data_IF_063140336994
#
_entry.id   IF_063140336994
#
_cell.length_a   1.000
_cell.length_b   1.000
_cell.length_c   1.000
_cell.angle_alpha   90.00
_cell.angle_beta   90.00
_cell.angle_gamma   90.00
#
_symmetry.space_group_name_H-M   'P 1'
#
loop_
_entity.id
_entity.type
_entity.pdbx_description
1 polymer ?
#
# COMPACT_ATOMS: atom_id res chain seq x y z
N UNK A 1 -26.22 -31.76 74.24
CA UNK A 1 -26.12 -32.33 73.10
C UNK A 1 -27.21 -32.25 71.98
N UNK A 2 -27.15 -31.69 71.18
CA UNK A 2 -27.98 -31.62 69.74
C UNK A 2 -27.65 -31.78 68.42
N UNK A 3 -26.58 -32.58 68.01
CA UNK A 3 -25.86 -33.07 66.76
C UNK A 3 -26.80 -33.07 65.77
N UNK A 4 -28.16 -32.88 65.28
CA UNK A 4 -29.11 -33.21 64.72
C UNK A 4 -29.62 -31.67 63.54
N UNK A 5 -29.08 -30.76 64.39
CA UNK A 5 -29.17 -29.40 63.58
C UNK A 5 -28.07 -29.44 62.48
N UNK A 6 -27.12 -29.89 62.61
CA UNK A 6 -25.64 -29.77 61.82
C UNK A 6 -26.07 -30.69 60.38
N UNK A 7 -27.12 -31.52 60.32
CA UNK A 7 -26.75 -32.51 58.83
C UNK A 7 -27.79 -32.12 58.17
N UNK A 8 -28.25 -30.62 58.02
CA UNK A 8 -29.42 -30.07 56.81
C UNK A 8 -27.95 -29.37 55.79
N UNK A 9 -27.22 -28.81 56.14
CA UNK A 9 -26.48 -28.40 55.39
C UNK A 9 -25.19 -29.76 54.49
N UNK A 10 -25.81 -29.84 52.95
CA UNK A 10 -25.04 -30.95 52.08
C UNK A 10 -26.47 -31.48 51.50
N UNK A 11 -27.52 -31.28 50.76
CA UNK A 11 -28.40 -31.63 49.82
C UNK A 11 -29.23 -30.93 49.27
N UNK A 12 -28.28 -29.61 48.47
CA UNK A 12 -28.72 -29.22 47.34
C UNK A 12 -27.35 -28.94 46.62
N UNK A 13 -27.65 -30.17 45.67
CA UNK A 13 -26.26 -30.17 44.88
C UNK A 13 -26.68 -31.49 43.91
N UNK A 14 -27.15 -30.61 42.89
CA UNK A 14 -27.01 -31.40 41.18
C UNK A 14 -28.41 -32.12 40.94
N UNK A 15 -29.57 -31.09 40.81
CA UNK A 15 -30.46 -31.57 38.89
C UNK A 15 -30.41 -30.37 38.38
N UNK A 16 -29.73 -29.67 37.96
CA UNK A 16 -30.19 -28.45 36.82
C UNK A 16 -30.68 -29.40 36.00
N UNK A 17 -32.22 -28.65 35.78
CA UNK A 17 -33.12 -29.33 34.39
C UNK A 17 -32.13 -29.40 33.83
N UNK A 18 -32.18 -30.88 33.18
CA UNK A 18 -31.28 -31.13 31.67
C UNK A 18 -32.12 -30.19 30.63
N UNK A 19 -31.77 -29.86 29.85
CA UNK A 19 -32.58 -28.79 28.68
C UNK A 19 -33.32 -29.57 28.06
N UNK A 20 -34.40 -30.46 28.66
CA UNK A 20 -35.83 -31.41 27.71
C UNK A 20 -36.13 -30.12 26.41
N UNK A 21 -35.07 -30.76 25.86
CA UNK A 21 -34.91 -29.69 24.15
C UNK A 21 -36.45 -31.02 23.19
N UNK A 22 -37.21 -30.49 23.76
CA UNK A 22 -38.60 -31.56 22.74
C UNK A 22 -38.39 -31.69 21.37
N UNK A 23 -38.00 -32.72 21.00
CA UNK A 23 -38.58 -33.51 19.46
C UNK A 23 -38.96 -32.38 18.45
N UNK A 24 -37.88 -31.95 17.54
CA UNK A 24 -38.28 -30.58 17.02
C UNK A 24 -38.62 -31.36 15.38
N UNK A 25 -39.78 -31.05 14.85
CA UNK A 25 -40.60 -32.03 14.20
C UNK A 25 -39.55 -31.80 12.53
N UNK A 26 -38.69 -32.72 11.88
CA UNK A 26 -38.21 -32.24 10.98
C UNK A 26 -39.47 -31.99 9.54
N UNK A 27 -39.39 -30.95 9.48
CA UNK A 27 -40.43 -30.34 8.34
C UNK A 27 -39.37 -29.71 7.47
N UNK A 28 -39.52 -30.03 6.14
CA UNK A 28 -39.05 -29.21 5.52
C UNK A 28 -40.09 -28.04 5.10
N UNK A 29 -38.96 -27.08 4.86
CA UNK A 29 -39.31 -25.40 5.04
C UNK A 29 -40.50 -25.23 4.51
N UNK A 30 -42.15 -25.28 4.88
CA UNK A 30 -43.17 -24.60 4.44
C UNK A 30 -42.50 -22.94 4.14
N UNK A 31 -42.56 -22.03 3.19
CA UNK A 31 -41.97 -20.93 2.35
C UNK A 31 -42.64 -20.01 3.36
N UNK A 32 -43.51 -19.96 3.88
CA UNK A 32 -43.99 -18.68 4.82
C UNK A 32 -44.07 -18.59 6.62
N UNK A 33 -42.71 -19.53 7.13
CA UNK A 33 -43.33 -19.41 8.66
C UNK A 33 -41.41 -18.79 8.71
N UNK A 34 -41.70 -17.18 9.62
CA UNK A 34 -41.11 -16.65 10.09
C UNK A 34 -40.03 -17.36 11.06
N UNK A 35 -39.39 -17.85 10.79
CA UNK A 35 -37.85 -18.70 11.95
C UNK A 35 -37.80 -17.21 12.75
N UNK A 36 -37.49 -17.27 13.86
CA UNK A 36 -36.88 -16.94 14.91
C UNK A 36 -35.20 -16.75 14.56
N UNK A 37 -34.19 -15.83 14.50
CA UNK A 37 -32.56 -15.91 14.36
C UNK A 37 -31.90 -16.89 15.48
N UNK A 38 -32.69 -16.81 16.43
CA UNK A 38 -32.07 -17.89 17.22
C UNK A 38 -32.52 -19.43 17.99
N UNK A 39 -33.85 -19.39 16.99
CA UNK A 39 -34.30 -20.67 17.31
C UNK A 39 -33.88 -21.72 16.54
N UNK A 40 -33.93 -23.33 16.88
CA UNK A 40 -33.48 -24.04 15.92
C UNK A 40 -33.49 -24.30 14.55
N UNK A 41 -32.35 -24.17 14.14
CA UNK A 41 -32.61 -24.49 12.40
C UNK A 41 -33.62 -25.69 12.00
N UNK A 42 -34.52 -25.47 11.45
CA UNK A 42 -35.24 -26.14 10.67
C UNK A 42 -34.56 -27.59 9.50
N UNK A 43 -33.66 -27.31 9.09
CA UNK A 43 -32.84 -27.93 8.25
C UNK A 43 -31.73 -28.77 9.20
N UNK A 44 -32.61 -29.92 10.22
CA UNK A 44 -31.82 -30.84 10.79
C UNK A 44 -30.36 -30.73 11.36
N UNK A 45 -29.88 -29.49 11.41
CA UNK A 45 -28.92 -29.23 12.14
C UNK A 45 -28.69 -29.28 13.30
N UNK A 46 -29.64 -29.25 14.50
CA UNK A 46 -29.26 -29.07 15.71
C UNK A 46 -28.47 -27.41 16.07
N UNK A 47 -28.83 -26.95 15.03
CA UNK A 47 -27.79 -25.08 15.46
C UNK A 47 -29.03 -24.32 15.27
N UNK A 48 -28.81 -22.93 16.02
CA UNK A 48 -29.38 -21.89 16.12
C UNK A 48 -29.54 -21.36 14.44
N UNK A 49 -30.47 -21.02 13.78
CA UNK A 49 -31.14 -20.60 12.67
C UNK A 49 -30.01 -19.82 11.98
N UNK A 50 -29.39 -18.66 13.06
CA UNK A 50 -28.45 -17.63 12.51
C UNK A 50 -27.07 -18.36 12.24
N UNK A 51 -26.60 -19.33 13.08
CA UNK A 51 -25.60 -19.81 13.11
C UNK A 51 -25.27 -21.21 11.81
N UNK A 52 -26.59 -21.43 11.20
CA UNK A 52 -26.82 -22.35 10.42
C UNK A 52 -27.11 -21.77 8.64
N UNK A 53 -28.32 -21.89 8.77
CA UNK A 53 -28.95 -21.45 7.32
C UNK A 53 -28.65 -19.85 7.17
N UNK A 54 -28.99 -19.10 8.01
CA UNK A 54 -28.67 -17.65 7.69
C UNK A 54 -27.09 -17.58 6.91
N UNK A 55 -26.13 -18.30 7.90
CA UNK A 55 -24.80 -17.97 7.65
C UNK A 55 -24.84 -18.53 6.19
N UNK A 56 -25.15 -19.77 5.66
CA UNK A 56 -25.17 -20.40 4.60
C UNK A 56 -25.72 -19.42 3.41
N UNK A 57 -26.42 -18.44 3.50
CA UNK A 57 -26.79 -16.99 2.84
C UNK A 57 -26.32 -16.29 2.45
N UNK A 58 -25.40 -15.83 3.46
CA UNK A 58 -24.00 -15.04 3.02
C UNK A 58 -23.25 -15.64 2.32
N UNK A 59 -22.80 -15.28 1.06
CA UNK A 59 -21.90 -15.68 0.56
C UNK A 59 -20.93 -15.00 1.17
N UNK A 60 -19.69 -16.00 1.48
CA UNK A 60 -18.41 -15.85 1.27
C UNK A 60 -17.63 -15.05 0.95
N UNK A 61 -18.47 -13.15 0.18
CA UNK A 61 -17.70 -12.61 -0.61
C UNK A 61 -15.98 -12.49 0.26
N UNK A 62 -15.29 -13.30 -0.64
CA UNK A 62 -13.79 -12.85 -0.44
C UNK A 62 -14.20 -11.36 -1.01
N UNK A 63 -14.16 -10.01 -0.39
CA UNK A 63 -13.97 -9.16 -0.59
C UNK A 63 -12.40 -8.84 -0.96
N UNK A 64 -12.22 -8.13 -1.91
CA UNK A 64 -10.70 -7.81 -1.97
C UNK A 64 -10.39 -7.30 -0.82
N UNK A 65 -9.22 -7.45 0.08
CA UNK A 65 -8.59 -7.27 1.24
C UNK A 65 -8.20 -5.34 0.88
N UNK A 66 -9.01 -5.09 1.53
CA UNK A 66 -9.15 -3.43 1.71
C UNK A 66 -8.63 -3.37 2.85
N UNK A 67 -6.93 -2.68 2.78
CA UNK A 67 -6.12 -2.28 3.96
C UNK A 67 -7.13 -1.29 5.14
N UNK A 68 -7.03 -1.63 6.41
CA UNK A 68 -7.78 -0.74 7.29
C UNK A 68 -7.32 0.59 7.42
N UNK A 69 -8.13 1.99 7.43
CA UNK A 69 -7.95 2.60 7.39
C UNK A 69 -7.38 3.62 8.67
N UNK A 70 -5.90 4.36 8.71
CA UNK A 70 -5.44 4.28 9.85
C UNK A 70 -6.34 5.54 10.62
N UNK A 71 -6.25 5.13 11.86
CA UNK A 71 -7.26 5.85 13.29
C UNK A 71 -6.49 7.44 13.05
N UNK A 72 -7.59 8.31 12.50
CA UNK A 72 -7.16 9.97 12.29
C UNK A 72 -7.24 10.47 10.80
N UNK A 73 -7.11 9.18 10.30
CA UNK A 73 -7.01 9.69 8.85
C UNK A 73 -8.73 10.32 8.17
N UNK A 74 -8.42 11.71 8.09
CA UNK A 74 -9.59 12.21 7.32
C UNK A 74 -9.69 11.88 6.05
N UNK A 75 -10.29 11.33 5.51
CA UNK A 75 -10.49 10.73 4.25
C UNK A 75 -11.63 12.31 3.55
N UNK A 76 -10.33 12.99 3.47
CA UNK A 76 -10.99 14.71 2.34
C UNK A 76 -11.70 13.97 1.07
N UNK A 77 -12.92 14.27 0.77
CA UNK A 77 -13.64 13.74 -0.55
C UNK A 77 -13.05 14.69 -1.03
N UNK A 78 -12.15 14.17 -2.32
CA UNK A 78 -11.35 14.70 -3.49
C UNK A 78 -12.72 15.61 -4.13
N UNK A 79 -12.99 16.93 -4.56
CA UNK A 79 -13.49 17.11 -4.92
C UNK A 79 -13.92 16.62 -6.67
N UNK A 80 -14.89 16.66 -7.06
CA UNK A 80 -14.82 16.21 -8.46
C UNK A 80 -15.00 17.27 -9.66
N UNK A 81 -14.55 18.42 -9.22
CA UNK A 81 -14.05 19.93 -10.03
C UNK A 81 -12.80 19.64 -10.27
N UNK A 82 -11.95 18.60 -10.48
CA UNK A 82 -10.70 18.68 -11.16
C UNK A 82 -11.27 18.32 -12.60
N UNK A 83 -11.88 19.27 -13.62
CA UNK A 83 -11.73 19.99 -15.01
C UNK A 83 -10.78 19.85 -15.20
N UNK A 84 -9.63 19.03 -14.76
CA UNK A 84 -8.42 19.13 -15.27
C UNK A 84 -8.89 18.19 -17.06
N UNK A 85 -9.51 18.89 -18.03
CA UNK A 85 -8.68 18.55 -19.22
C UNK A 85 -7.48 17.06 -19.06
N UNK A 86 -8.25 15.51 -19.52
CA UNK A 86 -6.82 14.68 -19.12
C UNK A 86 -5.75 15.19 -20.40
N UNK A 87 -4.83 16.18 -19.75
CA UNK A 87 -3.80 16.64 -19.95
C UNK A 87 -2.87 16.42 -18.50
N UNK A 88 -3.12 15.60 -17.87
CA UNK A 88 -2.48 15.27 -16.58
C UNK A 88 -1.74 14.21 -16.29
N UNK A 89 -1.25 13.39 -16.93
CA UNK A 89 -0.44 12.00 -16.99
C UNK A 89 0.81 12.14 -17.64
N UNK A 90 0.60 13.25 -18.66
CA UNK A 90 1.65 13.72 -19.70
C UNK A 90 3.30 13.97 -18.98
N UNK A 91 4.25 12.98 -19.12
CA UNK A 91 5.08 13.16 -18.17
C UNK A 91 6.08 14.03 -19.54
N UNK A 92 6.34 15.21 -19.30
CA UNK A 92 6.57 16.08 -20.30
C UNK A 92 8.34 16.13 -20.33
N UNK A 93 9.43 16.48 -21.27
CA UNK A 93 10.42 16.38 -21.29
C UNK A 93 10.86 17.03 -20.12
N UNK A 94 10.43 17.98 -20.18
CA UNK A 94 10.76 19.71 -19.03
C UNK A 94 10.74 19.11 -17.63
N UNK A 95 9.73 18.70 -17.37
CA UNK A 95 9.06 17.72 -15.93
C UNK A 95 10.14 16.65 -15.67
N UNK A 96 10.61 15.73 -16.46
CA UNK A 96 11.60 15.04 -16.10
C UNK A 96 13.15 15.90 -15.96
N UNK A 97 13.60 16.82 -16.73
CA UNK A 97 14.78 17.58 -16.50
C UNK A 97 14.52 18.41 -14.84
N UNK A 98 13.37 19.18 -14.79
CA UNK A 98 13.48 19.73 -13.49
C UNK A 98 13.25 18.94 -12.01
N UNK A 99 12.69 17.75 -12.69
CA UNK A 99 13.02 16.43 -11.57
C UNK A 99 14.61 16.25 -11.26
N UNK A 100 15.52 16.68 -12.18
CA UNK A 100 16.76 16.27 -11.88
C UNK A 100 16.92 14.68 -12.63
N UNK A 101 16.22 14.31 -13.46
CA UNK A 101 16.76 12.98 -14.36
C UNK A 101 17.77 13.39 -15.05
N UNK A 102 18.37 12.85 -15.42
CA UNK A 102 19.65 13.12 -16.31
C UNK A 102 19.26 13.44 -17.70
N UNK A 103 19.93 13.80 -18.61
CA UNK A 103 19.74 14.57 -20.25
C UNK A 103 19.51 13.49 -21.20
N UNK A 104 20.22 12.30 -20.52
CA UNK A 104 20.05 11.02 -21.58
C UNK A 104 19.11 10.32 -21.57
N UNK A 105 18.58 10.31 -20.28
CA UNK A 105 17.20 9.18 -19.82
C UNK A 105 16.04 10.31 -20.55
N UNK A 106 16.32 11.00 -20.25
CA UNK A 106 15.36 12.04 -21.07
C UNK A 106 15.27 11.99 -22.53
N UNK A 107 15.94 12.32 -23.22
CA UNK A 107 15.92 12.03 -24.01
C UNK A 107 15.91 10.23 -25.06
N UNK A 108 16.20 9.53 -23.92
CA UNK A 108 15.82 8.18 -24.29
C UNK A 108 13.82 8.39 -23.76
N UNK A 109 13.67 8.60 -23.34
CA UNK A 109 12.18 8.87 -22.97
C UNK A 109 11.42 8.99 -24.32
N UNK A 110 11.73 10.53 -24.30
CA UNK A 110 11.67 10.68 -25.75
C UNK A 110 11.55 10.34 -27.00
N UNK A 111 12.59 9.74 -27.21
CA UNK A 111 12.91 8.60 -28.08
C UNK A 111 11.72 7.19 -28.32
N UNK A 112 11.21 6.54 -27.23
CA UNK A 112 10.66 5.62 -27.27
C UNK A 112 9.27 5.55 -26.29
N UNK A 113 9.24 6.55 -26.26
CA UNK A 113 7.98 6.66 -25.32
C UNK A 113 7.64 5.93 -24.16
N UNK A 114 8.87 5.14 -23.49
CA UNK A 114 9.29 4.41 -22.45
C UNK A 114 10.10 4.81 -21.77
N UNK A 115 10.10 4.60 -19.63
CA UNK A 115 11.20 4.81 -18.70
C UNK A 115 11.48 3.84 -18.05
N UNK A 116 12.34 2.79 -18.36
CA UNK A 116 13.31 1.71 -17.85
C UNK A 116 14.00 2.16 -17.09
N UNK A 117 13.72 1.37 -15.90
CA UNK A 117 14.33 1.32 -14.50
C UNK A 117 15.33 0.07 -14.44
N UNK A 118 16.15 0.34 -13.85
CA UNK A 118 17.41 -1.01 -13.76
C UNK A 118 16.79 -2.34 -13.42
N UNK A 119 16.11 -2.08 -12.07
CA UNK A 119 15.28 -2.80 -11.19
C UNK A 119 13.98 -3.78 -12.39
N UNK A 120 13.41 -3.01 -13.03
CA UNK A 120 12.42 -3.46 -13.80
C UNK A 120 12.92 -3.83 -15.37
N UNK A 121 14.47 -4.37 -15.77
CA UNK A 121 14.39 -4.56 -17.02
C UNK A 121 14.17 -6.16 -17.41
N UNK A 122 14.26 -6.89 -16.48
CA UNK A 122 13.85 -8.47 -16.63
C UNK A 122 12.52 -8.76 -17.12
N UNK A 123 11.37 -7.97 -16.74
CA UNK A 123 10.41 -7.96 -17.13
C UNK A 123 10.10 -7.07 -19.02
N UNK A 124 11.06 -6.98 -19.74
CA UNK A 124 10.96 -6.16 -20.87
C UNK A 124 11.98 -7.18 -21.80
N UNK A 125 11.34 -7.67 -23.22
CA UNK A 125 12.22 -8.09 -24.39
C UNK A 125 13.14 -7.45 -24.93
N UNK A 126 14.60 -8.46 -25.43
CA UNK A 126 15.90 -7.82 -25.26
C UNK A 126 15.59 -6.97 -26.43
N UNK A 127 14.81 -6.83 -27.50
CA UNK A 127 14.73 -5.69 -28.16
C UNK A 127 14.16 -4.34 -27.84
N UNK A 128 12.93 -4.47 -26.67
CA UNK A 128 13.23 -3.27 -26.22
C UNK A 128 14.03 -2.80 -25.23
N UNK A 129 14.46 -3.70 -24.48
CA UNK A 129 16.04 -2.99 -23.47
C UNK A 129 17.17 -2.48 -24.66
N UNK A 130 17.37 -3.40 -25.65
CA UNK A 130 18.48 -2.38 -26.67
C UNK A 130 18.16 -1.34 -27.48
N UNK A 131 17.10 -1.41 -27.67
CA UNK A 131 16.41 0.10 -28.17
C UNK A 131 16.00 1.28 -27.22
N UNK A 132 15.97 0.86 -25.94
CA UNK A 132 16.02 1.61 -25.15
C UNK A 132 17.63 2.40 -24.60
N UNK A 133 18.27 1.10 -24.62
CA UNK A 133 19.81 1.22 -24.37
C UNK A 133 20.80 1.99 -25.44
N UNK A 134 20.53 1.80 -26.47
CA UNK A 134 20.77 2.58 -27.87
C UNK A 134 20.33 4.19 -27.53
N UNK A 135 18.79 4.23 -26.92
CA UNK A 135 18.57 5.65 -26.97
C UNK A 135 19.22 6.70 -25.99
N UNK A 136 19.76 5.56 -24.41
CA UNK A 136 20.88 6.19 -23.51
C UNK A 136 21.85 6.81 -24.40
N UNK A 137 22.89 5.62 -24.61
CA UNK A 137 23.61 6.57 -25.04
C UNK A 137 24.46 7.36 -26.75
N UNK A 138 23.13 7.16 -27.11
CA UNK A 138 22.97 8.31 -27.95
C UNK A 138 22.69 9.67 -27.38
N UNK A 139 21.89 9.86 -26.71
CA UNK A 139 21.28 10.93 -25.28
C UNK A 139 22.51 11.44 -24.52
N UNK A 140 23.71 10.49 -24.41
CA UNK A 140 24.76 10.51 -24.00
C UNK A 140 25.94 11.36 -25.00
N UNK A 141 25.90 10.64 -26.28
CA UNK A 141 26.89 11.25 -27.25
C UNK A 141 26.23 12.57 -27.36
N UNK A 142 24.77 13.29 -27.37
CA UNK A 142 24.33 14.46 -27.88
C UNK A 142 24.92 15.36 -26.19
N UNK A 143 24.47 15.00 -25.10
CA UNK A 143 25.46 15.47 -24.06
C UNK A 143 26.49 15.96 -23.79
N UNK A 144 27.30 14.90 -24.44
CA UNK A 144 28.70 15.28 -24.42
C UNK A 144 29.33 15.57 -25.56
N UNK A 145 29.27 15.84 -26.91
CA UNK A 145 29.14 16.76 -27.69
C UNK A 145 28.25 18.79 -27.45
N UNK A 146 27.66 18.39 -26.67
CA UNK A 146 27.08 19.85 -25.86
C UNK A 146 27.65 19.94 -24.75
N UNK A 147 28.39 19.44 -23.98
CA UNK A 147 29.37 19.79 -22.98
C UNK A 147 30.70 20.61 -23.87
N UNK A 148 31.22 19.67 -24.92
CA UNK A 148 32.13 19.87 -25.99
C UNK A 148 32.10 21.00 -26.63
N UNK A 149 31.20 21.81 -27.34
CA UNK A 149 30.47 22.48 -27.72
C UNK A 149 30.77 24.17 -27.31
N UNK A 150 30.97 24.19 -25.69
CA UNK A 150 30.80 25.00 -24.89
C UNK A 150 32.06 26.15 -25.67
N UNK A 151 31.57 27.58 -26.23
CA UNK A 151 33.14 28.09 -26.45
C UNK A 151 33.79 28.67 -25.31
N UNK A 152 34.87 28.21 -25.66
CA UNK A 152 36.24 28.95 -24.49
C UNK A 152 35.75 30.44 -25.25
N UNK A 153 35.08 31.16 -23.78
CA UNK A 153 35.48 32.43 -23.79
C UNK A 153 35.87 32.67 -22.97
N UNK A 154 37.62 33.06 -23.46
CA UNK A 154 38.47 33.47 -22.24
C UNK A 154 38.14 34.81 -21.83
N UNK A 155 38.74 35.46 -20.25
CA UNK A 155 39.26 36.31 -19.87
C UNK A 155 37.92 37.62 -19.47
N UNK A 156 37.97 37.61 -18.06
CA UNK A 156 38.12 39.02 -17.72
C UNK A 156 38.38 39.51 -16.68
N UNK A 157 38.82 40.50 -15.86
CA UNK A 157 40.23 40.72 -15.42
C UNK A 157 40.51 40.19 -14.26
N UNK A 158 41.72 40.11 -14.00
CA UNK A 158 42.46 40.47 -12.41
C UNK A 158 41.66 42.08 -11.44
N UNK A 159 41.42 41.68 -10.10
CA UNK A 159 41.21 42.52 -9.12
C UNK A 159 41.91 42.12 -8.09
N UNK A 160 43.54 42.80 -8.08
CA UNK A 160 44.37 42.91 -6.48
C UNK A 160 43.93 43.09 -5.75
N UNK A 161 44.36 42.00 -3.95
CA UNK A 161 44.31 42.23 -3.06
C UNK A 161 44.98 41.20 -2.47
N UNK A 162 46.15 41.66 -2.34
CA UNK A 162 47.36 42.15 -1.23
C UNK A 162 46.98 41.31 -0.29
N UNK A 163 47.83 40.11 0.01
CA UNK A 163 48.61 39.38 0.87
C UNK A 163 48.44 39.31 2.43
N UNK A 164 48.29 37.99 3.19
CA UNK A 164 49.20 38.21 4.58
C UNK A 164 49.38 36.82 4.86
N UNK A 165 50.49 35.94 5.06
CA UNK A 165 51.05 34.92 5.50
C UNK A 165 50.73 35.24 6.93
N UNK A 166 49.95 34.33 8.17
CA UNK A 166 50.33 34.18 8.97
C UNK A 166 51.46 32.53 9.63
N UNK A 167 52.50 33.15 9.95
CA UNK A 167 53.38 32.10 10.13
C UNK A 167 53.37 31.02 11.38
N UNK A 168 53.44 29.61 11.17
CA UNK A 168 53.98 28.90 11.75
C UNK A 168 54.77 29.15 12.97
N UNK A 169 54.56 29.23 14.57
CA UNK A 169 55.34 29.48 15.42
C UNK A 169 56.21 27.62 15.96
N UNK A 170 57.22 27.81 15.14
CA UNK A 170 57.72 26.54 16.40
C UNK A 170 58.42 26.60 17.39
N UNK A 171 57.66 25.86 18.41
CA UNK A 171 57.96 25.38 19.38
C UNK A 171 59.48 24.69 19.67
N UNK A 172 60.64 25.53 19.95
CA UNK A 172 61.61 24.87 19.93
C UNK A 172 62.16 25.26 21.62
N UNK A 173 62.28 24.40 22.56
CA UNK A 173 63.13 24.01 23.76
C UNK A 173 62.98 25.09 24.89
N UNK A 174 62.98 24.54 25.49
CA UNK A 174 63.82 23.79 27.17
C UNK A 174 63.10 23.07 28.73
#
# INVERSE_FOLDING_TARGET
MDKASRARQLGRLLVSPLFTQKPVPVGTLRANQRVGRNDPCPCSSGKKFKRCCLNRQRPRLSLPYVPPVPKGATVTPVPCAQTGTLAGIELTAAQLRQAGVQAEYVHAFVKTGRFIIPSLRDRYDAATLQAWDEAVEEGRQLAGVAAEAQPTNEKHPQSDSVAAPRSEDADAGQ
#
